data_IF_260698701235
#
_entry.id   IF_260698701235
#
_cell.length_a   1.000
_cell.length_b   1.000
_cell.length_c   1.000
_cell.angle_alpha   90.00
_cell.angle_beta   90.00
_cell.angle_gamma   90.00
#
_symmetry.space_group_name_H-M   'P 1'
#
loop_
_entity.id
_entity.type
_entity.pdbx_description
1 polymer ?
#
# COMPACT_ATOMS: atom_id res chain seq x y z
N UNK A 1 -12.26 -56.14 -39.33
CA UNK A 1 -13.98 -55.61 -39.23
C UNK A 1 -14.46 -55.46 -38.34
N UNK A 2 -14.77 -54.30 -37.87
CA UNK A 2 -14.26 -54.39 -36.00
C UNK A 2 -15.51 -53.46 -36.22
N UNK A 3 -16.62 -54.18 -35.53
CA UNK A 3 -18.24 -54.03 -35.79
C UNK A 3 -18.08 -53.05 -34.05
N UNK A 4 -18.29 -51.85 -34.50
CA UNK A 4 -18.37 -50.86 -32.93
C UNK A 4 -19.59 -50.91 -32.91
N UNK A 5 -20.19 -51.08 -31.32
CA UNK A 5 -21.30 -50.87 -31.26
C UNK A 5 -21.69 -49.64 -30.49
N UNK A 6 -21.62 -49.04 -30.97
CA UNK A 6 -22.25 -47.67 -30.31
C UNK A 6 -23.70 -47.14 -30.98
N UNK A 7 -25.15 -47.67 -30.33
CA UNK A 7 -26.13 -46.81 -30.46
C UNK A 7 -26.36 -45.52 -30.41
N UNK A 8 -26.01 -44.91 -31.12
CA UNK A 8 -26.21 -43.19 -30.98
C UNK A 8 -27.51 -43.19 -30.66
N UNK A 9 -28.05 -42.37 -29.11
CA UNK A 9 -29.26 -42.33 -28.26
C UNK A 9 -29.31 -40.89 -28.38
N UNK A 10 -29.59 -40.27 -29.29
CA UNK A 10 -30.10 -38.81 -29.82
C UNK A 10 -31.15 -38.61 -28.23
N UNK A 11 -30.86 -37.31 -27.66
CA UNK A 11 -31.27 -36.96 -26.34
C UNK A 11 -33.01 -35.95 -26.82
N UNK A 12 -34.37 -37.17 -26.79
CA UNK A 12 -35.32 -36.66 -27.62
C UNK A 12 -35.50 -36.17 -25.76
N UNK A 13 -36.33 -34.43 -26.18
CA UNK A 13 -36.85 -33.36 -25.23
C UNK A 13 -38.21 -33.96 -24.57
N UNK A 14 -38.49 -34.37 -23.85
CA UNK A 14 -39.53 -35.24 -22.72
C UNK A 14 -40.02 -33.74 -22.69
N UNK A 15 -40.30 -32.48 -23.09
CA UNK A 15 -41.34 -31.26 -21.87
C UNK A 15 -41.44 -30.24 -22.66
N UNK A 16 -42.25 -29.39 -22.42
CA UNK A 16 -42.42 -28.08 -23.34
C UNK A 16 -40.85 -27.28 -23.47
N UNK A 17 -40.82 -26.98 -24.86
CA UNK A 17 -39.81 -26.39 -24.81
C UNK A 17 -40.02 -25.10 -25.22
N UNK A 18 -41.39 -24.12 -25.03
CA UNK A 18 -41.27 -22.89 -24.79
C UNK A 18 -41.19 -22.76 -23.30
N UNK A 19 -40.36 -21.33 -23.71
CA UNK A 19 -40.66 -20.71 -21.64
C UNK A 19 -42.14 -20.83 -20.84
N UNK A 20 -42.99 -20.54 -21.58
CA UNK A 20 -44.53 -20.03 -21.48
C UNK A 20 -44.48 -21.72 -20.73
N UNK A 21 -44.74 -23.14 -21.25
CA UNK A 21 -44.57 -24.13 -21.42
C UNK A 21 -44.20 -24.33 -20.00
N UNK A 22 -42.98 -24.55 -19.65
CA UNK A 22 -41.62 -24.49 -18.54
C UNK A 22 -42.15 -24.11 -17.40
N UNK A 23 -42.96 -22.54 -17.52
CA UNK A 23 -43.05 -21.98 -16.40
C UNK A 23 -44.50 -22.38 -15.86
N UNK A 24 -45.41 -22.73 -17.15
CA UNK A 24 -46.62 -23.55 -16.44
C UNK A 24 -46.45 -25.02 -16.00
N UNK A 25 -45.63 -26.00 -16.58
CA UNK A 25 -45.11 -26.93 -16.24
C UNK A 25 -44.73 -27.06 -14.10
N UNK A 26 -43.50 -25.73 -14.07
CA UNK A 26 -43.17 -25.84 -12.87
C UNK A 26 -43.98 -25.21 -11.67
N UNK A 27 -45.09 -24.10 -11.94
CA UNK A 27 -46.50 -24.06 -11.51
C UNK A 27 -46.56 -25.21 -10.83
N UNK A 28 -47.43 -26.13 -11.73
CA UNK A 28 -48.13 -27.17 -11.67
C UNK A 28 -47.45 -28.23 -10.49
N UNK A 29 -46.32 -28.49 -11.12
CA UNK A 29 -45.11 -29.64 -9.75
C UNK A 29 -44.90 -28.67 -8.57
N UNK A 30 -44.94 -27.39 -8.21
CA UNK A 30 -44.61 -26.35 -7.07
C UNK A 30 -45.68 -26.74 -6.83
N UNK A 31 -47.06 -26.58 -7.13
CA UNK A 31 -48.42 -26.30 -5.98
C UNK A 31 -48.59 -27.95 -5.72
N UNK A 32 -48.69 -28.88 -5.94
CA UNK A 32 -48.70 -30.42 -6.07
C UNK A 32 -47.64 -30.73 -4.81
N UNK A 33 -46.43 -30.25 -4.82
CA UNK A 33 -45.34 -30.57 -4.24
C UNK A 33 -45.49 -29.73 -2.64
N UNK A 34 -45.78 -28.56 -2.86
CA UNK A 34 -46.17 -27.17 -1.69
C UNK A 34 -47.32 -27.88 -1.04
N UNK A 35 -48.22 -27.93 -1.47
CA UNK A 35 -49.66 -29.07 -0.27
C UNK A 35 -49.03 -30.02 0.51
N UNK A 36 -48.71 -31.19 -0.33
CA UNK A 36 -47.95 -32.34 0.62
C UNK A 36 -46.82 -31.70 1.25
N UNK A 37 -45.88 -31.06 1.13
CA UNK A 37 -44.95 -30.23 1.83
C UNK A 37 -45.87 -29.44 2.94
N UNK A 38 -46.63 -28.41 3.13
CA UNK A 38 -47.66 -28.09 4.16
C UNK A 38 -47.91 -29.14 5.13
N UNK A 39 -48.44 -30.39 4.23
CA UNK A 39 -49.21 -31.71 5.65
C UNK A 39 -48.50 -32.16 5.84
N UNK A 40 -46.91 -32.46 5.75
CA UNK A 40 -46.27 -33.15 6.31
C UNK A 40 -45.23 -32.02 7.57
N UNK A 41 -45.17 -30.75 7.05
CA UNK A 41 -44.91 -29.72 8.44
C UNK A 41 -45.90 -29.54 9.43
N UNK A 42 -46.56 -29.65 9.09
CA UNK A 42 -48.06 -29.44 10.13
C UNK A 42 -47.98 -30.95 10.69
N UNK A 43 -48.50 -31.72 10.22
CA UNK A 43 -48.22 -32.86 11.05
C UNK A 43 -47.51 -33.10 12.02
N UNK A 44 -45.83 -32.68 11.72
CA UNK A 44 -44.69 -32.05 12.41
C UNK A 44 -44.90 -31.58 13.50
N UNK A 45 -44.90 -30.55 13.27
CA UNK A 45 -45.64 -29.41 14.31
C UNK A 45 -46.86 -30.26 15.21
N UNK A 46 -47.18 -30.46 14.72
CA UNK A 46 -48.38 -31.16 15.75
C UNK A 46 -48.07 -32.39 16.45
N UNK A 47 -47.17 -33.07 16.28
CA UNK A 47 -46.39 -34.04 16.72
C UNK A 47 -45.25 -33.54 17.87
N UNK A 48 -44.26 -32.84 17.43
CA UNK A 48 -43.69 -31.66 18.20
C UNK A 48 -44.83 -31.10 18.85
N UNK A 49 -45.45 -30.96 19.03
CA UNK A 49 -46.13 -29.99 19.94
C UNK A 49 -46.69 -30.89 21.28
N UNK A 50 -47.26 -31.54 20.51
CA UNK A 50 -47.78 -33.16 21.47
C UNK A 50 -46.49 -33.64 22.37
N UNK A 51 -45.53 -33.92 21.74
CA UNK A 51 -44.04 -34.38 22.14
C UNK A 51 -43.89 -33.41 23.56
N UNK A 52 -43.34 -32.48 22.95
CA UNK A 52 -43.46 -30.92 24.38
C UNK A 52 -44.47 -30.44 25.14
N UNK A 53 -45.69 -31.03 24.90
CA UNK A 53 -46.79 -31.03 26.08
C UNK A 53 -46.51 -32.35 26.93
N UNK A 54 -46.24 -33.06 26.31
CA UNK A 54 -46.00 -34.26 27.28
C UNK A 54 -44.11 -34.17 28.57
N UNK A 55 -43.22 -33.39 27.71
CA UNK A 55 -41.91 -33.00 27.99
C UNK A 55 -42.05 -31.90 29.05
N UNK A 56 -43.45 -30.97 28.73
CA UNK A 56 -43.37 -29.65 29.78
C UNK A 56 -44.53 -30.19 30.88
N UNK A 57 -45.45 -31.38 30.97
CA UNK A 57 -46.18 -31.66 32.11
C UNK A 57 -45.39 -31.54 33.44
N UNK A 58 -44.60 -32.10 33.53
CA UNK A 58 -43.93 -31.99 35.29
C UNK A 58 -43.29 -30.72 35.38
N UNK A 59 -43.25 -29.17 34.26
CA UNK A 59 -42.51 -28.24 34.68
C UNK A 59 -43.63 -27.48 35.07
N UNK A 60 -45.33 -27.62 34.71
CA UNK A 60 -46.52 -27.00 34.80
C UNK A 60 -46.73 -27.02 36.55
N UNK A 61 -46.24 -27.97 37.18
CA UNK A 61 -46.26 -27.96 38.51
C UNK A 61 -45.70 -27.16 39.44
N UNK A 62 -44.21 -27.37 38.81
CA UNK A 62 -43.21 -26.80 39.24
C UNK A 62 -43.51 -24.88 39.39
N UNK A 63 -44.33 -24.71 38.40
CA UNK A 63 -44.65 -23.14 37.78
C UNK A 63 -45.77 -22.79 38.78
N UNK A 64 -46.11 -22.83 39.82
CA UNK A 64 -47.23 -22.69 40.21
C UNK A 64 -46.95 -21.72 41.60
N UNK A 65 -47.84 -21.26 41.90
CA UNK A 65 -48.11 -19.50 42.73
C UNK A 65 -47.62 -19.95 44.10
N UNK A 66 -47.29 -21.04 44.51
CA UNK A 66 -46.97 -21.42 45.84
C UNK A 66 -45.70 -22.14 45.83
N UNK A 67 -44.63 -22.44 45.02
CA UNK A 67 -43.47 -22.53 44.90
C UNK A 67 -42.68 -21.73 44.59
N UNK A 68 -41.76 -20.77 45.94
CA UNK A 68 -41.33 -20.11 45.79
C UNK A 68 -39.48 -20.04 45.04
N UNK A 69 -39.18 -21.35 45.08
CA UNK A 69 -38.32 -21.98 44.34
C UNK A 69 -38.04 -21.67 42.68
N UNK A 70 -39.08 -22.33 42.31
CA UNK A 70 -39.61 -22.13 40.74
C UNK A 70 -39.48 -20.84 40.37
N UNK A 71 -40.55 -20.02 40.77
CA UNK A 71 -40.34 -18.95 40.57
C UNK A 71 -39.32 -17.46 40.48
N UNK A 72 -38.10 -18.25 41.64
CA UNK A 72 -37.01 -17.58 41.59
C UNK A 72 -35.90 -17.91 39.99
N UNK A 73 -36.25 -19.46 39.52
CA UNK A 73 -35.51 -19.55 38.30
C UNK A 73 -36.22 -19.55 37.46
N UNK A 74 -37.59 -19.14 37.23
CA UNK A 74 -37.96 -18.64 36.18
C UNK A 74 -37.64 -16.85 35.92
N UNK A 75 -37.58 -16.23 37.13
CA UNK A 75 -37.06 -14.97 37.17
C UNK A 75 -35.62 -14.67 37.29
N UNK A 76 -34.74 -15.58 37.35
CA UNK A 76 -33.34 -15.28 36.98
C UNK A 76 -33.30 -16.18 35.26
N UNK A 77 -33.78 -17.00 34.97
CA UNK A 77 -33.51 -17.39 33.39
C UNK A 77 -34.31 -16.11 32.62
N UNK A 78 -35.54 -15.59 33.05
CA UNK A 78 -36.19 -14.38 32.17
C UNK A 78 -35.01 -13.09 32.49
N UNK A 79 -34.62 -12.83 33.54
CA UNK A 79 -33.34 -11.91 34.14
C UNK A 79 -32.23 -12.30 33.11
N UNK A 80 -31.45 -13.32 33.06
CA UNK A 80 -30.64 -13.95 31.84
C UNK A 80 -30.97 -13.85 30.44
N UNK A 81 -32.31 -14.50 30.14
CA UNK A 81 -32.41 -14.41 28.53
C UNK A 81 -32.74 -12.52 28.38
N UNK A 82 -32.97 -11.93 29.11
CA UNK A 82 -33.40 -10.51 28.89
C UNK A 82 -31.96 -9.71 28.72
N UNK A 83 -30.63 -9.90 29.51
CA UNK A 83 -29.28 -9.57 29.85
C UNK A 83 -28.61 -9.99 28.26
N UNK A 84 -29.20 -11.35 28.24
CA UNK A 84 -28.15 -11.74 26.85
C UNK A 84 -29.08 -11.21 25.33
N UNK A 85 -30.42 -10.21 25.11
CA UNK A 85 -30.76 -10.31 24.37
C UNK A 85 -30.54 -8.74 24.25
N UNK A 86 -30.52 -8.22 25.38
CA UNK A 86 -29.78 -6.46 25.21
C UNK A 86 -28.40 -6.41 24.77
N UNK A 87 -27.21 -7.41 25.91
CA UNK A 87 -26.24 -7.53 24.75
C UNK A 87 -25.96 -7.92 23.30
N UNK A 88 -26.86 -8.95 23.13
CA UNK A 88 -26.78 -9.30 21.78
C UNK A 88 -27.39 -8.32 20.72
N UNK A 89 -28.43 -7.40 21.03
CA UNK A 89 -28.81 -6.28 20.65
C UNK A 89 -27.50 -5.17 20.29
N UNK A 90 -27.17 -4.82 21.33
CA UNK A 90 -25.87 -4.19 21.17
C UNK A 90 -24.95 -3.92 20.22
N UNK A 91 -24.62 -5.31 20.86
CA UNK A 91 -23.49 -6.02 19.57
C UNK A 91 -23.87 -6.11 18.41
N UNK A 92 -25.14 -6.49 18.41
CA UNK A 92 -25.52 -6.34 16.48
C UNK A 92 -25.82 -4.69 16.24
N UNK A 93 -26.29 -4.05 17.20
CA UNK A 93 -25.79 -2.55 16.59
C UNK A 93 -24.84 -1.94 16.32
N UNK A 94 -23.53 -1.88 17.37
CA UNK A 94 -22.39 -1.68 16.82
C UNK A 94 -22.24 -2.55 15.31
N UNK A 95 -22.13 -3.46 15.23
CA UNK A 95 -21.57 -4.33 14.07
C UNK A 95 -22.20 -3.54 12.98
N UNK A 96 -23.64 -3.08 13.33
CA UNK A 96 -24.00 -2.42 11.87
C UNK A 96 -23.78 -1.42 11.61
N UNK A 97 -23.41 -0.02 12.85
CA UNK A 97 -22.31 1.21 12.96
C UNK A 97 -20.97 0.79 12.59
N UNK A 98 -20.60 -0.08 12.93
CA UNK A 98 -19.08 0.15 11.83
C UNK A 98 -19.32 -0.75 10.33
N UNK A 99 -20.19 -1.20 10.04
CA UNK A 99 -20.42 -1.21 8.41
C UNK A 99 -20.61 -0.50 7.95
N UNK A 100 -21.36 0.76 8.71
CA UNK A 100 -22.01 1.76 7.92
C UNK A 100 -20.98 2.81 7.62
N UNK A 101 -19.94 3.27 8.41
CA UNK A 101 -18.88 3.64 8.66
C UNK A 101 -18.18 3.28 7.41
N UNK A 102 -17.66 2.18 7.87
CA UNK A 102 -16.92 1.48 6.49
C UNK A 102 -17.48 1.78 5.53
N UNK A 103 -18.52 1.37 5.17
CA UNK A 103 -19.05 1.87 3.76
C UNK A 103 -19.18 3.46 3.46
N UNK A 104 -19.28 4.49 4.34
CA UNK A 104 -18.89 5.77 4.40
C UNK A 104 -17.60 6.16 3.73
N UNK A 105 -16.60 5.39 4.29
CA UNK A 105 -15.08 5.53 4.06
C UNK A 105 -14.51 5.31 2.75
N UNK A 106 -15.92 3.94 1.80
CA UNK A 106 -15.41 3.56 0.84
C UNK A 106 -16.10 4.51 -0.10
N UNK A 107 -17.32 5.30 -0.09
CA UNK A 107 -17.89 6.01 -0.96
C UNK A 107 -17.28 7.49 -0.69
N UNK A 108 -16.78 8.03 0.04
CA UNK A 108 -16.11 9.56 0.71
C UNK A 108 -15.55 9.60 -1.01
N UNK A 109 -15.65 10.69 -1.11
CA UNK A 109 -15.26 11.87 -2.35
C UNK A 109 -13.84 12.58 -2.09
N UNK A 110 -14.18 13.37 -0.89
CA UNK A 110 -13.48 14.07 -0.37
C UNK A 110 -12.43 13.59 1.52
N UNK A 111 -11.82 14.07 1.37
CA UNK A 111 -10.84 14.18 2.74
C UNK A 111 -11.16 14.32 4.11
N UNK A 112 -11.93 15.06 3.67
CA UNK A 112 -13.16 15.51 5.40
C UNK A 112 -14.26 14.57 5.66
N UNK A 113 -14.78 14.16 4.93
CA UNK A 113 -16.13 13.01 4.71
C UNK A 113 -15.01 11.79 4.99
N UNK A 114 -14.15 11.09 4.38
CA UNK A 114 -13.58 9.93 4.89
C UNK A 114 -12.81 10.30 6.62
N UNK A 115 -12.15 11.28 6.81
CA UNK A 115 -11.51 11.97 7.81
C UNK A 115 -12.41 11.72 9.34
N UNK A 116 -13.88 12.09 8.78
CA UNK A 116 -15.33 12.04 9.74
C UNK A 116 -15.67 10.56 10.07
N UNK A 117 -15.70 9.83 8.78
CA UNK A 117 -15.91 8.03 8.80
C UNK A 117 -14.81 7.45 9.74
N UNK A 118 -14.06 7.41 9.42
CA UNK A 118 -12.73 7.07 9.76
C UNK A 118 -12.95 7.10 11.46
N UNK A 119 -13.17 8.76 11.93
CA UNK A 119 -13.11 8.79 13.66
C UNK A 119 -14.11 8.18 14.15
N UNK A 120 -14.91 8.26 13.12
CA UNK A 120 -16.54 7.84 14.06
C UNK A 120 -16.56 5.65 13.96
N UNK A 121 -15.75 5.38 12.91
CA UNK A 121 -15.39 4.28 12.76
C UNK A 121 -14.34 3.60 14.16
N UNK A 122 -13.60 4.30 14.57
CA UNK A 122 -12.34 4.36 15.48
C UNK A 122 -13.28 4.32 16.18
N UNK A 123 -14.41 5.05 17.00
CA UNK A 123 -15.11 5.65 17.94
C UNK A 123 -15.61 4.31 18.16
N UNK A 124 -16.30 3.13 17.11
CA UNK A 124 -17.23 2.19 17.77
C UNK A 124 -16.66 0.93 17.16
N UNK A 125 -15.00 1.30 17.31
CA UNK A 125 -14.20 -0.27 17.58
C UNK A 125 -13.53 -0.76 19.11
N UNK A 126 -13.40 -1.53 18.95
CA UNK A 126 -13.14 -1.78 20.43
C UNK A 126 -11.87 -2.15 20.69
N UNK A 127 -10.71 -1.45 21.43
CA UNK A 127 -9.77 -1.58 21.90
C UNK A 127 -9.66 -2.94 22.27
N UNK A 128 -9.62 -3.99 22.39
CA UNK A 128 -9.21 -5.21 22.53
C UNK A 128 -8.89 -5.80 20.85
N UNK A 129 -9.29 -5.25 20.01
CA UNK A 129 -8.14 -5.93 18.52
C UNK A 129 -7.28 -5.15 18.33
N UNK A 130 -6.29 -4.31 19.34
CA UNK A 130 -5.39 -3.33 19.11
C UNK A 130 -4.40 -4.30 19.95
N UNK A 131 -4.32 -5.57 20.88
CA UNK A 131 -3.71 -6.22 21.80
C UNK A 131 -3.18 -7.42 20.66
N UNK A 132 -4.08 -7.89 19.70
CA UNK A 132 -3.67 -8.73 18.82
C UNK A 132 -2.89 -8.45 17.70
N UNK A 133 -2.71 -7.37 17.61
CA UNK A 133 -1.59 -6.48 16.21
C UNK A 133 -0.37 -6.16 16.82
N UNK A 134 -0.21 -5.89 18.06
CA UNK A 134 1.15 -5.25 18.33
C UNK A 134 1.29 -5.57 19.93
N UNK A 135 2.69 -5.22 20.17
CA UNK A 135 2.79 -5.72 21.64
C UNK A 135 2.69 -4.49 22.60
N UNK A 136 1.44 -4.46 23.02
CA UNK A 136 1.18 -3.34 24.30
C UNK A 136 1.88 -3.55 25.40
N UNK A 137 2.75 -4.29 26.01
CA UNK A 137 3.00 -4.22 26.97
C UNK A 137 4.72 -3.59 27.01
N UNK A 138 5.28 -4.55 25.75
CA UNK A 138 6.83 -4.06 25.77
C UNK A 138 6.98 -2.30 25.23
N UNK A 139 5.84 -1.98 23.85
CA UNK A 139 5.92 -0.31 24.14
C UNK A 139 5.60 0.37 25.27
N UNK A 140 4.53 -0.13 26.36
CA UNK A 140 4.35 0.73 27.39
C UNK A 140 5.75 0.66 28.34
N UNK A 141 6.03 -0.26 28.36
CA UNK A 141 7.37 -0.50 29.43
C UNK A 141 8.49 0.49 28.93
N UNK A 142 8.82 0.49 27.50
CA UNK A 142 9.93 1.37 26.80
C UNK A 142 9.57 2.85 27.21
N UNK A 143 7.87 2.97 26.44
CA UNK A 143 7.33 4.30 27.31
C UNK A 143 7.95 4.83 28.55
N UNK A 144 7.47 3.95 29.65
CA UNK A 144 7.78 4.26 30.97
C UNK A 144 9.46 4.71 30.75
N UNK A 145 10.07 3.71 30.72
CA UNK A 145 11.60 3.64 30.95
C UNK A 145 12.48 4.73 30.22
N UNK A 146 11.61 5.56 28.88
CA UNK A 146 12.24 6.10 28.31
C UNK A 146 11.93 8.06 29.14
N UNK A 147 10.56 8.05 29.73
CA UNK A 147 10.25 9.17 30.27
C UNK A 147 11.09 9.20 31.92
N UNK A 148 11.27 8.04 32.22
CA UNK A 148 11.82 7.76 33.57
C UNK A 148 13.48 8.62 33.13
N UNK A 149 13.84 7.93 32.20
CA UNK A 149 15.68 8.68 31.74
C UNK A 149 15.24 9.93 31.70
N UNK A 150 14.27 10.41 30.88
CA UNK A 150 14.13 12.04 30.53
C UNK A 150 14.11 12.66 31.98
N UNK A 151 13.25 12.39 32.69
CA UNK A 151 13.11 13.31 34.16
C UNK A 151 14.13 13.03 35.40
N UNK A 152 15.51 12.03 35.18
CA UNK A 152 15.87 11.48 36.63
C UNK A 152 17.96 11.32 35.49
N UNK A 153 17.66 10.86 34.60
CA UNK A 153 18.96 10.77 33.32
C UNK A 153 19.73 11.88 33.36
N UNK A 154 20.90 12.05 32.71
CA UNK A 154 21.81 13.14 32.11
C UNK A 154 21.36 12.91 30.81
N UNK A 155 21.73 14.37 29.93
CA UNK A 155 21.92 14.11 28.39
C UNK A 155 22.74 12.68 27.67
N UNK A 156 23.83 13.01 28.38
CA UNK A 156 24.78 11.88 27.94
C UNK A 156 23.83 10.45 28.20
N UNK A 157 22.90 9.69 29.32
CA UNK A 157 22.66 8.71 29.33
C UNK A 157 21.34 8.51 28.20
N UNK A 158 20.69 9.85 27.97
CA UNK A 158 20.16 9.73 27.06
C UNK A 158 20.45 9.30 25.59
N UNK A 159 21.65 9.91 24.90
CA UNK A 159 22.23 9.57 24.20
C UNK A 159 22.65 8.21 24.38
N UNK A 160 23.49 7.37 25.14
CA UNK A 160 23.99 6.35 25.18
C UNK A 160 23.20 4.88 25.03
N UNK A 161 21.79 5.31 25.87
CA UNK A 161 20.55 4.16 25.80
C UNK A 161 20.00 4.87 24.43
N UNK A 162 19.86 5.78 23.53
CA UNK A 162 18.80 6.05 22.36
C UNK A 162 19.64 5.02 21.20
N UNK A 163 20.61 5.44 21.67
CA UNK A 163 21.96 5.00 20.45
C UNK A 163 22.36 3.07 20.50
N UNK A 164 21.77 2.64 21.53
CA UNK A 164 21.72 1.33 21.86
C UNK A 164 20.18 0.76 20.74
N UNK A 165 18.98 1.11 21.33
CA UNK A 165 18.08 0.59 21.40
C UNK A 165 16.73 1.40 20.89
N UNK A 166 16.98 2.03 20.14
CA UNK A 166 16.01 2.64 19.24
C UNK A 166 15.71 1.88 17.64
N UNK A 167 14.62 1.44 17.61
CA UNK A 167 13.95 0.00 16.94
C UNK A 167 13.13 1.21 16.33
N UNK A 168 13.12 1.10 15.01
CA UNK A 168 11.81 1.46 13.97
C UNK A 168 10.19 0.44 14.28
N UNK A 169 10.26 -0.81 14.70
CA UNK A 169 9.04 -1.72 14.66
C UNK A 169 9.06 -2.51 15.91
N UNK A 170 9.53 -1.72 17.24
CA UNK A 170 8.92 -1.75 18.26
C UNK A 170 7.82 -3.04 18.68
N UNK A 171 8.00 -4.05 19.07
CA UNK A 171 6.59 -4.27 19.72
C UNK A 171 5.73 -4.60 18.07
N UNK A 172 6.10 -4.92 16.83
CA UNK A 172 5.11 -4.74 15.64
C UNK A 172 4.72 -3.63 15.58
N UNK A 173 4.89 -2.28 16.18
CA UNK A 173 3.78 -1.11 16.10
C UNK A 173 3.74 -0.92 14.98
N UNK A 174 4.61 -1.07 13.51
CA UNK A 174 4.11 -0.83 12.01
C UNK A 174 3.47 -1.37 11.53
N UNK A 175 2.96 -2.54 12.37
CA UNK A 175 1.60 -3.86 11.50
C UNK A 175 0.71 -2.79 10.45
N UNK A 176 1.00 -3.27 9.03
CA UNK A 176 -0.17 -2.25 8.23
C UNK A 176 -1.75 -2.68 8.98
N UNK A 177 -2.23 -3.73 8.77
CA UNK A 177 -3.13 -3.46 9.87
C UNK A 177 -4.16 -2.72 11.03
N UNK A 178 -3.24 -1.88 11.76
CA UNK A 178 -3.45 -1.20 13.18
C UNK A 178 -3.51 0.06 12.25
N UNK A 179 -2.82 0.29 11.13
CA UNK A 179 -2.99 1.68 10.34
C UNK A 179 -4.25 1.70 9.39
N UNK A 180 -4.72 0.62 8.85
CA UNK A 180 -5.43 0.20 8.02
C UNK A 180 -6.57 1.08 7.66
N UNK A 181 -7.02 2.09 7.64
CA UNK A 181 -8.92 2.85 7.41
C UNK A 181 -8.29 3.58 8.85
N UNK A 182 -7.59 3.87 9.66
CA UNK A 182 -7.30 5.02 10.94
C UNK A 182 -7.15 6.37 10.81
N UNK A 183 -7.92 7.16 10.99
CA UNK A 183 -7.44 8.80 11.22
C UNK A 183 -5.77 8.95 11.91
N UNK A 184 -5.81 8.15 13.17
CA UNK A 184 -4.73 7.93 14.09
C UNK A 184 -3.90 6.83 14.17
N UNK A 185 -2.78 6.73 14.53
CA UNK A 185 -2.23 5.83 15.08
C UNK A 185 -2.60 5.35 16.72
N UNK A 186 -2.75 4.05 17.55
CA UNK A 186 -3.06 3.76 18.44
C UNK A 186 -2.66 5.27 19.87
N UNK A 187 -3.28 5.50 20.72
CA UNK A 187 -2.49 6.43 21.67
C UNK A 187 -1.04 6.15 22.41
N UNK A 188 -1.25 4.98 22.81
CA UNK A 188 0.27 4.29 23.53
C UNK A 188 1.51 4.32 22.29
N UNK A 189 1.38 4.17 21.41
CA UNK A 189 2.43 4.37 19.93
C UNK A 189 2.35 5.42 19.58
N UNK A 190 1.57 7.04 19.56
CA UNK A 190 1.69 8.17 19.60
C UNK A 190 2.20 8.27 20.23
N UNK A 191 2.28 8.13 22.10
CA UNK A 191 3.00 8.28 22.93
C UNK A 191 4.58 8.07 22.78
N UNK A 192 4.52 6.95 22.43
CA UNK A 192 5.90 6.63 22.12
C UNK A 192 7.55 6.99 21.24
N UNK A 193 6.46 7.32 19.96
CA UNK A 193 7.05 8.37 18.95
C UNK A 193 7.26 9.95 19.41
N UNK A 194 6.30 10.23 20.04
CA UNK A 194 6.20 11.65 20.44
C UNK A 194 7.44 11.85 21.89
N UNK A 195 7.52 10.99 22.70
CA UNK A 195 8.77 10.48 23.50
C UNK A 195 10.07 10.87 22.82
N UNK A 196 10.29 9.45 21.76
CA UNK A 196 11.09 9.50 21.19
C UNK A 196 11.73 11.05 20.40
N UNK A 197 10.65 11.54 19.63
CA UNK A 197 11.09 12.76 19.16
C UNK A 197 11.99 13.94 20.26
N UNK A 198 10.93 13.75 21.21
CA UNK A 198 11.25 14.77 22.49
C UNK A 198 12.55 14.86 22.56
N UNK A 199 13.54 13.27 22.95
CA UNK A 199 14.41 13.30 23.51
C UNK A 199 15.40 13.30 22.47
N UNK A 200 15.04 13.18 21.04
CA UNK A 200 15.95 13.68 20.38
C UNK A 200 16.05 15.20 19.67
N UNK A 201 15.13 15.37 20.15
CA UNK A 201 15.00 17.49 20.17
C UNK A 201 15.93 18.26 21.18
N UNK A 202 15.59 17.07 22.32
CA UNK A 202 16.67 17.67 23.74
C UNK A 202 18.28 17.49 23.17
N UNK A 203 18.75 16.24 22.76
CA UNK A 203 19.93 16.46 22.26
C UNK A 203 20.26 17.23 21.14
N UNK A 204 19.46 17.57 20.03
CA UNK A 204 19.90 19.08 19.25
C UNK A 204 20.14 20.07 19.93
N UNK A 205 18.66 20.42 20.88
CA UNK A 205 18.63 21.85 21.24
C UNK A 205 19.08 22.84 22.36
N UNK A 206 19.99 21.55 23.42
CA UNK A 206 19.70 21.40 24.40
C UNK A 206 22.09 21.90 24.08
N UNK A 207 22.16 23.53 24.09
CA UNK A 207 23.60 23.96 24.13
C UNK A 207 23.70 23.64 25.75
N UNK A 208 24.86 22.62 25.98
CA UNK A 208 25.39 22.58 26.93
C UNK A 208 27.11 22.46 26.79
N UNK A 209 28.14 22.82 27.73
CA UNK A 209 29.49 22.57 27.64
C UNK A 209 29.75 21.07 27.31
N UNK A 210 29.01 20.31 28.05
CA UNK A 210 29.09 18.97 28.21
C UNK A 210 29.22 18.26 26.76
N UNK A 211 29.17 18.62 25.88
CA UNK A 211 28.44 18.08 24.36
C UNK A 211 28.55 18.81 23.37
N UNK A 212 30.13 18.64 22.47
CA UNK A 212 30.23 19.07 21.30
C UNK A 212 29.15 18.78 20.22
N UNK A 213 29.46 20.24 19.49
CA UNK A 213 28.62 20.08 18.03
C UNK A 213 28.98 18.63 17.25
N UNK A 214 30.29 18.30 17.46
CA UNK A 214 30.67 17.02 16.70
C UNK A 214 30.09 15.83 17.19
N UNK A 215 30.09 15.75 18.49
CA UNK A 215 29.29 14.57 19.18
C UNK A 215 27.75 14.55 18.81
N UNK A 216 27.09 15.81 19.21
CA UNK A 216 25.47 15.80 18.61
C UNK A 216 25.47 15.86 17.00
N UNK A 217 26.35 15.77 16.34
CA UNK A 217 26.19 15.24 14.89
C UNK A 217 26.67 14.07 14.54
N UNK A 218 27.55 13.14 15.18
CA UNK A 218 27.38 11.83 15.14
C UNK A 218 26.57 10.96 15.57
N UNK A 219 26.06 11.33 16.64
CA UNK A 219 24.92 10.55 17.60
C UNK A 219 23.95 10.47 16.39
N UNK A 220 23.46 11.83 16.12
CA UNK A 220 22.33 11.52 14.99
C UNK A 220 22.82 11.34 13.47
N UNK A 221 23.71 11.38 13.25
CA UNK A 221 24.13 10.36 11.72
C UNK A 221 24.01 9.23 12.19
N UNK A 222 24.83 8.38 13.50
CA UNK A 222 24.96 6.96 13.45
C UNK A 222 23.44 6.81 14.07
N UNK A 223 22.93 7.53 14.89
CA UNK A 223 21.52 6.64 15.19
C UNK A 223 20.25 6.57 14.14
N UNK A 224 20.34 7.89 12.92
CA UNK A 224 19.38 7.73 11.40
C UNK A 224 20.26 6.02 11.20
N UNK A 225 21.21 6.07 11.62
CA UNK A 225 21.89 4.95 10.77
C UNK A 225 20.99 3.29 11.15
N UNK A 226 21.26 3.45 12.61
CA UNK A 226 20.75 2.23 13.31
C UNK A 226 18.88 2.42 13.20
N UNK A 227 18.28 3.41 13.18
CA UNK A 227 17.02 3.27 13.10
C UNK A 227 15.99 3.24 11.24
N UNK A 228 17.38 3.52 10.67
CA UNK A 228 17.43 3.39 9.22
C UNK A 228 15.94 4.51 8.36
N UNK A 229 15.72 4.35 7.24
CA UNK A 229 15.15 5.59 6.67
C UNK A 229 14.02 4.85 6.09
N UNK A 230 13.10 6.17 5.53
CA UNK A 230 11.79 5.89 4.67
C UNK A 230 12.52 6.39 3.50
N UNK A 231 11.58 5.60 2.63
CA UNK A 231 11.60 5.73 1.07
C UNK A 231 9.69 6.26 0.30
N UNK A 232 9.98 6.62 -0.57
CA UNK A 232 9.01 7.02 -1.37
C UNK A 232 9.23 5.83 -2.86
N UNK A 233 8.51 5.21 -2.95
CA UNK A 233 8.61 4.38 -4.56
C UNK A 233 7.57 4.72 -5.28
N UNK A 234 7.92 4.96 -7.06
CA UNK A 234 6.42 5.27 -7.54
C UNK A 234 6.77 4.04 -8.59
N UNK A 235 5.81 3.29 -9.20
CA UNK A 235 5.69 2.36 -9.91
C UNK A 235 5.02 2.47 -11.07
N UNK A 236 5.58 1.83 -12.35
CA UNK A 236 5.00 1.76 -13.66
C UNK A 236 3.33 1.23 -13.09
N UNK A 237 3.14 1.56 -14.38
CA UNK A 237 1.44 1.36 -14.55
C UNK A 237 0.82 2.67 -16.11
N UNK A 238 1.82 2.11 -16.28
CA UNK A 238 1.01 3.26 -18.06
C UNK A 238 0.31 4.49 -17.48
N UNK A 239 -0.79 4.82 -18.19
CA UNK A 239 -1.95 6.10 -17.87
C UNK A 239 -1.93 5.99 -16.23
N UNK A 240 -2.13 4.64 -15.86
CA UNK A 240 -2.18 4.92 -14.19
C UNK A 240 -1.37 5.76 -13.36
N UNK A 241 -0.22 6.01 -13.90
CA UNK A 241 0.59 6.87 -13.25
C UNK A 241 0.44 8.23 -13.06
N UNK A 242 -0.94 8.66 -13.49
CA UNK A 242 -1.25 9.81 -12.90
C UNK A 242 -1.77 9.46 -11.56
N UNK A 243 -1.67 8.24 -10.76
CA UNK A 243 -2.19 8.12 -9.20
C UNK A 243 -0.91 8.56 -8.90
N UNK A 244 0.43 8.79 -8.86
CA UNK A 244 1.35 9.10 -8.27
C UNK A 244 1.42 10.95 -7.83
N UNK A 245 0.80 11.50 -9.16
CA UNK A 245 1.11 13.22 -8.75
C UNK A 245 -0.16 13.40 -7.26
N UNK A 246 -1.42 12.75 -7.34
CA UNK A 246 -1.54 12.90 -6.22
C UNK A 246 -1.37 12.12 -5.02
N UNK A 247 -0.83 11.36 -4.99
CA UNK A 247 -0.05 10.66 -3.48
C UNK A 247 1.00 11.56 -3.71
N UNK A 248 2.10 12.11 -4.32
CA UNK A 248 3.32 13.25 -4.46
C UNK A 248 2.52 14.75 -3.90
N UNK A 249 1.45 15.13 -4.47
CA UNK A 249 0.96 16.22 -3.98
C UNK A 249 0.27 16.33 -2.76
N UNK A 250 -0.55 15.46 -1.86
CA UNK A 250 -0.16 15.21 -0.48
C UNK A 250 0.77 15.10 0.57
N UNK A 251 1.87 14.38 -0.13
CA UNK A 251 2.79 14.69 0.66
C UNK A 251 4.29 15.73 0.62
N UNK A 252 3.81 16.23 -0.30
CA UNK A 252 4.34 17.74 -0.44
C UNK A 252 3.19 18.75 0.48
N UNK A 253 2.15 18.77 0.17
CA UNK A 253 1.17 19.66 0.96
C UNK A 253 1.48 19.65 2.80
N UNK A 254 1.52 18.03 2.65
CA UNK A 254 1.71 17.20 4.23
C UNK A 254 3.00 17.70 5.00
N UNK A 255 4.24 18.57 4.22
CA UNK A 255 5.49 18.54 4.43
C UNK A 255 5.87 16.64 4.69
N UNK A 256 4.93 15.63 4.60
CA UNK A 256 5.96 14.30 4.60
C UNK A 256 6.32 13.48 3.72
N UNK A 257 6.92 14.03 2.54
CA UNK A 257 7.53 13.92 1.22
C UNK A 257 8.85 12.98 1.67
N UNK A 258 9.29 11.87 1.74
CA UNK A 258 10.40 11.39 2.02
C UNK A 258 11.84 11.82 0.94
N UNK A 259 13.38 11.93 2.08
CA UNK A 259 14.04 12.39 1.60
C UNK A 259 14.59 11.48 0.09
N UNK A 260 14.22 10.05 0.42
CA UNK A 260 14.92 8.62 -0.39
C UNK A 260 13.64 8.73 -1.63
N UNK A 261 13.46 8.97 -2.70
CA UNK A 261 12.31 8.51 -3.56
C UNK A 261 12.83 7.86 -4.93
N UNK A 262 12.41 6.95 -4.89
CA UNK A 262 12.87 5.80 -6.49
C UNK A 262 11.93 5.78 -7.23
N UNK A 263 11.60 5.24 -8.47
CA UNK A 263 11.01 4.80 -9.44
C UNK A 263 10.93 4.31 -10.84
N UNK A 264 10.02 3.68 -11.17
CA UNK A 264 10.12 3.05 -12.77
C UNK A 264 9.02 3.46 -14.11
N UNK A 265 9.41 3.26 -15.36
CA UNK A 265 8.27 4.23 -15.89
C UNK A 265 8.05 5.02 -15.56
N UNK A 266 7.03 5.68 -16.34
CA UNK A 266 5.84 7.20 -15.30
C UNK A 266 6.22 7.18 -14.08
N UNK A 267 6.45 6.06 -13.34
CA UNK A 267 6.88 6.81 -11.93
C UNK A 267 8.43 7.58 -11.74
N UNK A 268 9.43 7.07 -12.43
CA UNK A 268 10.00 7.71 -12.70
C UNK A 268 10.60 9.32 -13.00
N UNK A 269 9.30 9.69 -13.95
CA UNK A 269 8.84 11.26 -14.63
C UNK A 269 8.21 12.20 -13.41
N UNK A 270 7.57 11.21 -12.47
CA UNK A 270 7.26 11.70 -11.34
C UNK A 270 8.43 12.10 -10.26
N UNK A 271 9.47 11.20 -10.08
CA UNK A 271 10.41 11.34 -9.13
C UNK A 271 11.61 12.17 -10.08
N UNK A 272 11.56 12.25 -11.25
CA UNK A 272 12.64 13.68 -11.56
C UNK A 272 12.05 14.80 -11.17
N UNK A 273 10.71 15.05 -11.64
CA UNK A 273 10.19 16.03 -11.75
C UNK A 273 10.49 16.91 -9.94
N UNK A 274 10.30 15.76 -9.01
CA UNK A 274 10.44 15.72 -7.42
C UNK A 274 11.57 16.19 -7.34
N UNK A 275 13.01 15.32 -7.83
CA UNK A 275 14.37 15.58 -7.65
C UNK A 275 14.96 16.83 -7.97
N UNK A 276 14.04 17.34 -9.11
CA UNK A 276 15.14 18.60 -9.80
C UNK A 276 14.62 20.02 -9.20
N UNK A 277 13.51 20.29 -8.26
CA UNK A 277 13.07 21.12 -7.92
C UNK A 277 12.71 21.68 -6.17
N UNK A 278 13.86 22.73 -6.26
CA UNK A 278 14.18 22.96 -4.71
C UNK A 278 12.74 22.54 -3.69
N UNK A 279 12.99 22.70 -2.28
CA UNK A 279 11.05 22.53 -1.58
C UNK A 279 10.53 23.67 -1.89
N UNK A 280 10.65 24.79 -1.86
CA UNK A 280 9.72 26.34 -2.37
C UNK A 280 9.14 26.15 -4.22
N UNK A 281 9.87 25.84 -4.70
CA UNK A 281 9.71 25.60 -5.69
C UNK A 281 8.60 24.19 -6.16
N UNK A 282 8.60 23.49 -5.78
CA UNK A 282 8.11 22.13 -5.41
C UNK A 282 6.68 22.12 -4.75
N UNK A 283 6.74 23.10 -3.57
CA UNK A 283 5.55 23.78 -2.85
C UNK A 283 4.22 25.06 -3.94
N UNK A 284 5.28 25.89 -4.54
CA UNK A 284 4.69 26.43 -5.64
C UNK A 284 3.56 25.63 -6.46
N UNK A 285 4.50 24.57 -7.35
CA UNK A 285 4.29 23.90 -8.39
C UNK A 285 2.74 23.23 -8.14
N UNK A 286 2.83 22.74 -6.77
CA UNK A 286 1.46 22.27 -6.30
C UNK A 286 0.38 23.41 -6.10
N UNK A 287 0.48 24.17 -5.31
CA UNK A 287 -0.19 25.37 -4.59
C UNK A 287 -0.63 26.22 -5.74
N UNK A 288 -0.04 26.42 -6.76
CA UNK A 288 -0.64 27.59 -7.72
C UNK A 288 -1.81 27.54 -9.31
N UNK A 289 -2.42 27.03 -8.52
CA UNK A 289 -3.72 26.80 -9.33
C UNK A 289 -3.85 26.82 -11.19
N UNK A 290 -3.49 27.80 -11.84
CA UNK A 290 -2.80 28.16 -13.04
C UNK A 290 -1.56 27.43 -13.75
N UNK A 291 -0.26 27.59 -13.08
CA UNK A 291 0.85 26.99 -13.23
C UNK A 291 0.53 25.39 -13.24
N UNK A 292 0.16 25.16 -12.72
CA UNK A 292 -0.57 23.64 -11.95
C UNK A 292 -1.41 23.34 -13.02
N UNK A 293 -2.40 24.30 -13.22
CA UNK A 293 -3.41 23.86 -14.72
C UNK A 293 -2.36 23.92 -15.94
N UNK A 294 -1.63 24.35 -16.38
CA UNK A 294 -0.51 24.55 -17.80
C UNK A 294 0.26 23.48 -17.14
N UNK A 295 0.80 22.80 -15.99
CA UNK A 295 1.43 22.01 -15.60
C UNK A 295 0.56 20.51 -15.68
N UNK A 296 -0.82 20.28 -15.09
CA UNK A 296 -1.62 19.27 -15.60
C UNK A 296 -2.12 18.60 -17.09
N UNK A 297 -1.64 20.09 -17.95
CA UNK A 297 -2.00 19.54 -19.38
C UNK A 297 -0.72 19.50 -20.04
N UNK A 298 0.71 19.74 -19.42
CA UNK A 298 1.84 19.26 -19.76
C UNK A 298 1.89 18.20 -19.34
N UNK A 299 1.56 17.14 -18.47
CA UNK A 299 1.72 16.39 -17.67
C UNK A 299 0.76 15.38 -18.36
N UNK A 300 -0.39 15.77 -18.38
CA UNK A 300 -1.27 14.98 -19.42
C UNK A 300 -0.91 14.69 -20.98
N UNK A 301 -0.01 15.43 -21.19
CA UNK A 301 0.83 15.90 -22.62
C UNK A 301 1.85 14.70 -22.22
N UNK A 302 2.35 14.80 -21.56
CA UNK A 302 3.99 13.50 -20.97
C UNK A 302 3.04 12.19 -20.89
N UNK A 303 2.14 12.13 -19.93
CA UNK A 303 1.52 10.69 -19.69
C UNK A 303 0.83 10.33 -21.11
N UNK A 304 0.28 11.00 -21.80
CA UNK A 304 -0.46 10.64 -23.44
C UNK A 304 0.98 10.62 -23.94
N UNK A 305 1.57 11.35 -24.21
CA UNK A 305 2.75 10.77 -24.94
C UNK A 305 3.44 9.66 -24.25
N UNK A 306 3.63 9.12 -22.78
CA UNK A 306 4.18 7.85 -21.95
C UNK A 306 3.47 6.81 -22.68
N UNK A 307 1.81 7.06 -22.32
CA UNK A 307 0.84 5.99 -22.89
C UNK A 307 0.35 5.87 -24.45
N UNK A 308 1.25 6.92 -25.25
CA UNK A 308 1.63 6.24 -27.05
C UNK A 308 2.81 6.09 -27.30
N UNK A 309 3.82 6.17 -26.49
CA UNK A 309 4.64 4.95 -26.10
C UNK A 309 4.02 4.21 -25.49
N UNK A 310 4.44 2.86 -24.96
CA UNK A 310 4.24 1.71 -24.23
C UNK A 310 3.15 1.18 -24.36
N UNK A 311 2.28 1.76 -25.67
CA UNK A 311 1.13 1.06 -26.36
C UNK A 311 0.68 1.23 -28.04
N UNK A 312 1.65 2.33 -28.60
CA UNK A 312 1.56 2.02 -29.93
C UNK A 312 2.99 2.40 -31.27
N UNK A 313 3.95 2.17 -30.13
CA UNK A 313 5.25 1.66 -30.94
C UNK A 313 6.14 3.17 -31.62
N UNK A 314 5.34 4.27 -31.67
CA UNK A 314 5.62 5.57 -32.71
C UNK A 314 7.17 6.22 -31.94
N UNK A 315 8.23 5.77 -32.92
CA UNK A 315 9.20 6.61 -32.85
C UNK A 315 9.51 7.53 -32.75
N UNK A 316 8.65 8.86 -33.31
CA UNK A 316 8.76 9.99 -33.96
C UNK A 316 8.92 10.91 -32.09
N UNK A 317 7.49 9.81 -31.18
CA UNK A 317 7.14 10.38 -29.61
C UNK A 317 8.26 10.25 -28.87
N UNK A 318 9.59 9.77 -29.15
CA UNK A 318 10.35 9.65 -28.09
C UNK A 318 11.19 10.58 -28.16
N UNK A 319 11.48 11.44 -29.15
CA UNK A 319 12.15 12.50 -29.30
C UNK A 319 11.39 13.33 -28.99
N UNK A 320 10.12 13.79 -29.01
CA UNK A 320 9.06 14.69 -28.10
C UNK A 320 8.89 14.51 -26.92
N UNK A 321 9.05 13.42 -26.32
CA UNK A 321 8.94 12.72 -25.13
C UNK A 321 10.50 13.40 -24.28
N UNK A 322 11.72 12.93 -25.05
CA UNK A 322 13.18 13.29 -24.59
C UNK A 322 13.34 14.74 -24.43
N UNK A 323 12.53 16.17 -25.52
CA UNK A 323 12.59 17.44 -25.72
C UNK A 323 11.57 17.67 -24.52
N UNK A 324 10.47 17.50 -24.26
CA UNK A 324 9.56 17.37 -22.97
C UNK A 324 10.49 17.55 -21.47
N UNK A 325 11.51 16.48 -21.17
CA UNK A 325 12.00 15.80 -20.39
C UNK A 325 13.16 16.50 -20.38
N UNK A 326 13.92 16.90 -20.90
CA UNK A 326 15.09 18.08 -20.77
C UNK A 326 14.53 19.36 -20.17
N UNK A 327 13.21 19.73 -21.09
CA UNK A 327 13.00 21.09 -20.41
C UNK A 327 12.02 21.06 -18.92
N UNK A 328 11.61 19.77 -18.86
CA UNK A 328 11.15 19.61 -17.48
C UNK A 328 12.37 19.38 -16.04
N UNK A 329 13.49 18.51 -16.92
CA UNK A 329 14.73 18.46 -15.51
C UNK A 329 15.88 19.49 -15.72
N UNK A 330 15.84 20.38 -16.67
CA UNK A 330 16.96 21.59 -17.08
C UNK A 330 18.34 20.92 -17.25
N UNK A 331 18.15 19.69 -18.04
CA UNK A 331 19.53 18.71 -17.89
C UNK A 331 20.35 18.37 -17.16
N UNK A 332 19.59 18.71 -15.74
CA UNK A 332 20.62 18.47 -14.39
C UNK A 332 20.69 16.98 -14.25
N UNK A 333 22.04 16.71 -14.12
CA UNK A 333 22.04 15.10 -13.56
C UNK A 333 21.90 14.60 -12.03
N UNK A 334 22.06 13.40 -11.67
CA UNK A 334 21.36 12.83 -10.06
C UNK A 334 22.43 13.45 -9.10
N UNK A 335 23.94 14.04 -9.34
CA UNK A 335 24.76 14.49 -9.10
C UNK A 335 24.00 16.22 -8.38
N UNK A 336 24.12 16.65 -9.35
CA UNK A 336 23.78 18.48 -9.68
C UNK A 336 22.44 18.54 -8.83
N UNK A 337 20.72 17.33 -9.12
CA UNK A 337 19.69 17.19 -8.68
C UNK A 337 19.79 17.09 -7.01
N UNK A 338 20.88 16.63 -6.48
CA UNK A 338 20.67 15.99 -5.20
C UNK A 338 21.77 17.14 -4.48
N UNK A 339 22.78 18.02 -5.31
CA UNK A 339 23.46 19.19 -4.44
C UNK A 339 22.23 20.31 -4.41
N UNK A 340 21.63 20.56 -4.86
CA UNK A 340 20.47 21.40 -5.27
C UNK A 340 19.20 21.12 -4.31
N UNK A 341 18.74 20.00 -4.11
CA UNK A 341 17.65 19.87 -3.48
C UNK A 341 18.04 18.88 -2.16
N UNK A 342 19.08 18.34 -1.76
CA UNK A 342 19.37 17.56 -0.85
C UNK A 342 19.02 15.85 -0.85
N UNK A 343 17.59 15.51 -1.84
CA UNK A 343 16.75 14.46 -2.49
C UNK A 343 17.57 13.57 -2.92
N UNK A 344 17.75 11.92 -2.88
CA UNK A 344 18.33 10.78 -3.16
C UNK A 344 17.28 10.04 -3.86
N UNK A 345 17.58 10.85 -5.18
CA UNK A 345 16.65 10.10 -7.07
C UNK A 345 17.09 8.91 -7.04
N UNK A 346 16.41 7.78 -7.25
CA UNK A 346 16.50 6.59 -7.68
C UNK A 346 15.86 6.19 -9.25
N UNK A 347 16.13 6.22 -10.36
CA UNK A 347 15.78 5.71 -11.34
C UNK A 347 15.90 4.27 -11.70
N UNK A 348 15.22 3.04 -11.99
CA UNK A 348 15.52 1.93 -12.33
C UNK A 348 15.55 1.64 -13.84
N UNK A 349 16.40 0.98 -14.54
CA UNK A 349 16.93 0.43 -15.87
C UNK A 349 17.19 -1.02 -16.15
N UNK A 350 16.52 -1.58 -17.17
CA UNK A 350 17.20 -2.80 -17.49
C UNK A 350 17.88 -3.05 -18.70
N UNK A 351 19.11 -3.37 -19.26
CA UNK A 351 19.49 -4.13 -20.44
C UNK A 351 18.54 -4.64 -21.26
N UNK A 352 18.80 -4.62 -22.47
CA UNK A 352 17.92 -5.70 -23.14
C UNK A 352 18.96 -6.78 -23.28
N UNK A 353 19.97 -6.89 -22.96
CA UNK A 353 21.40 -7.93 -22.76
C UNK A 353 21.08 -8.57 -22.09
N UNK A 354 20.62 -10.69 -21.98
CA UNK A 354 20.11 -11.43 -21.30
C UNK A 354 21.24 -11.55 -19.84
N UNK A 355 22.22 -11.31 -19.70
CA UNK A 355 23.09 -11.49 -18.44
C UNK A 355 23.32 -10.28 -17.93
N UNK A 356 22.86 -9.05 -18.60
CA UNK A 356 22.99 -7.36 -17.63
C UNK A 356 22.28 -7.57 -16.44
N UNK A 357 22.54 -7.16 -15.26
CA UNK A 357 21.35 -7.21 -14.77
C UNK A 357 20.87 -5.59 -14.26
N UNK A 358 19.32 -5.58 -13.91
CA UNK A 358 19.01 -4.28 -13.62
C UNK A 358 19.51 -3.20 -12.83
N UNK A 359 19.57 -2.15 -12.97
CA UNK A 359 20.48 -0.87 -12.52
C UNK A 359 19.25 0.03 -11.42
N UNK A 360 19.93 0.39 -10.59
CA UNK A 360 19.02 1.45 -9.98
C UNK A 360 20.24 2.52 -10.29
N UNK A 361 20.05 3.83 -10.73
CA UNK A 361 20.64 4.63 -11.12
C UNK A 361 19.94 5.96 -10.17
N UNK A 362 21.19 6.70 -9.73
CA UNK A 362 21.11 7.40 -8.70
C UNK A 362 22.74 8.51 -8.54
N UNK A 363 22.70 8.91 -7.38
CA UNK A 363 24.22 10.19 -7.39
C UNK A 363 25.24 9.27 -7.30
N UNK A 364 25.16 8.20 -6.02
CA UNK A 364 26.05 7.26 -6.04
C UNK A 364 26.54 6.37 -7.16
N UNK A 365 25.34 6.07 -7.78
CA UNK A 365 26.10 4.96 -8.49
C UNK A 365 26.20 4.77 -10.04
N UNK A 366 25.59 6.67 -10.23
CA UNK A 366 25.91 7.43 -11.69
C UNK A 366 25.90 8.62 -11.91
N UNK A 367 26.71 9.92 -10.85
CA UNK A 367 26.56 11.24 -10.79
C UNK A 367 26.36 11.33 -11.91
N UNK A 368 26.58 11.28 -12.95
CA UNK A 368 27.03 12.49 -13.96
C UNK A 368 25.78 11.95 -15.08
N UNK A 369 24.88 11.35 -15.15
CA UNK A 369 24.28 10.58 -16.30
C UNK A 369 22.60 11.72 -15.85
N UNK A 370 22.66 12.36 -17.10
CA UNK A 370 21.55 13.07 -16.97
C UNK A 370 20.02 12.92 -16.86
N UNK A 371 19.45 13.33 -16.02
CA UNK A 371 18.23 12.46 -15.32
C UNK A 371 16.70 12.45 -16.81
N UNK A 372 16.86 12.97 -17.91
CA UNK A 372 15.89 13.26 -19.18
C UNK A 372 16.15 11.61 -19.35
N UNK A 373 17.87 11.45 -19.47
CA UNK A 373 18.09 9.97 -20.79
C UNK A 373 17.54 8.75 -19.92
N UNK A 374 17.81 8.87 -18.24
CA UNK A 374 17.37 7.80 -17.25
C UNK A 374 15.79 7.84 -17.21
N UNK A 375 15.39 8.90 -16.96
CA UNK A 375 13.75 8.48 -17.40
C UNK A 375 13.20 8.48 -18.80
N UNK A 376 13.68 8.57 -19.81
CA UNK A 376 13.68 7.97 -21.08
C UNK A 376 13.58 6.45 -20.98
N UNK A 377 15.18 5.99 -21.45
CA UNK A 377 15.29 4.86 -21.31
C UNK A 377 14.55 4.13 -20.05
N UNK A 378 13.72 4.37 -18.97
CA UNK A 378 13.24 3.68 -17.88
C UNK A 378 11.37 3.40 -18.65
N UNK A 379 11.31 4.57 -19.41
CA UNK A 379 9.48 4.71 -20.28
C UNK A 379 10.05 3.75 -21.43
N UNK A 380 11.38 3.11 -21.80
CA UNK A 380 11.00 2.33 -23.37
C UNK A 380 11.22 1.11 -22.92
N UNK A 381 9.10 0.73 -23.05
CA UNK A 381 9.13 -0.28 -22.80
C UNK A 381 9.58 -1.95 -23.93
N UNK A 382 10.08 -2.94 -23.25
CA UNK A 382 9.88 -3.96 -23.94
C UNK A 382 9.42 -4.14 -25.31
N UNK A 383 10.05 -5.13 -26.22
CA UNK A 383 8.89 -5.57 -27.26
C UNK A 383 8.32 -4.19 -28.27
N UNK A 384 7.95 -3.00 -27.59
CA UNK A 384 7.33 -1.82 -28.05
C UNK A 384 8.26 -0.77 -28.73
N UNK A 385 9.20 -1.01 -27.82
CA UNK A 385 10.49 0.30 -27.89
C UNK A 385 11.72 -0.20 -28.60
N UNK A 386 12.59 0.94 -29.03
CA UNK A 386 14.23 0.89 -29.28
C UNK A 386 15.01 1.15 -27.46
N UNK A 387 15.45 0.05 -27.23
CA UNK A 387 16.09 0.71 -25.84
C UNK A 387 17.05 1.87 -26.21
N UNK A 388 17.31 2.43 -25.40
CA UNK A 388 17.56 4.07 -25.03
C UNK A 388 19.14 4.38 -24.53
N UNK A 389 19.62 4.96 -25.21
CA UNK A 389 21.26 5.09 -24.11
C UNK A 389 21.18 6.25 -23.64
N UNK A 390 21.90 6.09 -22.48
CA UNK A 390 22.03 6.63 -21.26
C UNK A 390 23.15 7.76 -21.44
N UNK A 391 22.69 9.23 -21.15
CA UNK A 391 23.68 10.13 -21.59
C UNK A 391 24.04 10.79 -20.06
N UNK A 392 25.15 11.09 -20.00
CA UNK A 392 25.87 12.27 -18.85
C UNK A 392 26.55 13.33 -19.53
N UNK A 393 26.89 14.32 -18.55
CA UNK A 393 27.49 15.58 -18.49
C UNK A 393 29.16 14.84 -18.56
N UNK A 394 30.27 15.20 -19.73
CA UNK A 394 31.62 15.25 -19.25
C UNK A 394 32.47 16.40 -18.23
N UNK A 395 33.67 16.22 -17.99
CA UNK A 395 34.08 17.09 -16.97
C UNK A 395 33.95 18.50 -17.78
N UNK A 396 33.34 18.69 -19.00
CA UNK A 396 33.51 20.19 -19.21
C UNK A 396 31.82 20.41 -19.39
N UNK A 397 30.83 19.91 -19.28
CA UNK A 397 29.29 19.99 -18.51
C UNK A 397 28.79 19.99 -19.74
N UNK A 398 29.31 19.30 -21.45
CA UNK A 398 28.92 18.58 -22.44
C UNK A 398 28.03 17.29 -22.50
N UNK A 399 27.65 16.98 -23.17
CA UNK A 399 26.23 15.79 -22.90
C UNK A 399 26.93 15.07 -24.06
N UNK A 400 27.23 13.95 -23.28
CA UNK A 400 28.40 12.89 -24.34
C UNK A 400 27.25 11.19 -23.88
N UNK A 401 27.76 10.06 -24.63
CA UNK A 401 27.01 8.83 -24.39
C UNK A 401 28.01 8.47 -22.78
N UNK A 402 27.28 7.78 -22.01
CA UNK A 402 27.32 7.47 -20.75
C UNK A 402 28.42 6.10 -21.04
N UNK A 403 28.27 5.37 -21.36
CA UNK A 403 28.89 4.34 -22.13
C UNK A 403 29.79 4.87 -23.81
N UNK A 404 30.73 4.64 -23.19
CA UNK A 404 31.62 4.47 -24.72
C UNK A 404 31.25 3.46 -25.35
N UNK A 405 31.22 3.35 -26.68
CA UNK A 405 30.96 2.39 -27.65
C UNK A 405 31.69 0.78 -27.10
N UNK A 406 31.75 -0.50 -27.23
CA UNK A 406 32.81 -0.93 -27.42
C UNK A 406 33.45 -1.40 -28.57
N UNK A 407 35.00 -1.05 -27.83
CA UNK A 407 35.99 -1.30 -28.99
C UNK A 407 36.19 -2.87 -29.37
N UNK A 408 35.65 -3.29 -30.66
CA UNK A 408 35.23 -4.16 -31.02
C UNK A 408 36.55 -4.42 -31.93
N UNK A 409 37.43 -5.07 -32.21
CA UNK A 409 37.82 -5.42 -33.37
C UNK A 409 37.54 -4.95 -34.82
N UNK A 410 37.81 -3.98 -35.52
CA UNK A 410 37.52 -4.03 -36.69
C UNK A 410 36.86 -4.73 -38.00
N UNK A 411 37.25 -6.08 -37.80
CA UNK A 411 36.58 -6.91 -38.64
C UNK A 411 35.21 -7.22 -37.90
N UNK A 412 34.49 -7.19 -37.04
CA UNK A 412 33.70 -7.94 -36.86
C UNK A 412 32.45 -6.46 -36.70
N UNK A 413 32.67 -5.09 -36.74
CA UNK A 413 32.08 -4.36 -36.15
C UNK A 413 31.07 -3.66 -37.66
N UNK A 414 30.26 -4.40 -37.83
CA UNK A 414 28.98 -4.04 -38.48
C UNK A 414 27.67 -3.30 -38.06
N UNK A 415 28.39 -3.61 -36.51
CA UNK A 415 27.48 -2.74 -36.03
C UNK A 415 28.09 -2.73 -34.39
N UNK A 416 28.74 -1.33 -34.12
CA UNK A 416 29.35 -0.89 -32.96
C UNK A 416 27.91 -1.29 -31.89
N UNK A 417 28.26 -1.99 -30.73
CA UNK A 417 26.61 -2.10 -30.39
C UNK A 417 26.98 -1.23 -28.89
N UNK A 418 26.11 -0.16 -29.20
CA UNK A 418 26.19 1.08 -28.35
C UNK A 418 24.88 0.41 -26.93
N UNK A 419 25.41 0.70 -26.13
CA UNK A 419 24.71 0.30 -24.49
C UNK A 419 23.49 0.91 -23.95
N UNK A 420 22.70 0.19 -24.78
CA UNK A 420 21.33 1.13 -24.68
C UNK A 420 20.64 0.12 -23.01
N UNK A 421 19.42 0.84 -23.03
CA UNK A 421 18.28 0.71 -21.75
C UNK A 421 17.03 1.25 -21.53
N UNK A 422 16.12 -0.20 -21.14
CA UNK A 422 14.71 -0.56 -21.51
C UNK A 422 14.22 -0.27 -20.05
N UNK A 423 13.30 -0.12 -20.14
CA UNK A 423 12.07 -0.12 -18.77
C UNK A 423 12.04 -1.45 -17.76
N UNK A 424 12.38 -1.62 -16.85
CA UNK A 424 12.55 -2.36 -15.98
C UNK A 424 11.31 -2.64 -15.32
N UNK A 425 10.21 -2.40 -15.28
CA UNK A 425 8.88 -2.66 -14.54
C UNK A 425 8.51 -4.20 -14.91
N UNK A 426 8.90 -4.94 -15.43
CA UNK A 426 8.43 -6.12 -15.91
C UNK A 426 9.98 -6.69 -14.84
N UNK A 427 11.22 -6.60 -14.97
CA UNK A 427 11.75 -7.52 -14.60
C UNK A 427 12.52 -7.00 -13.07
N UNK A 428 12.48 -5.78 -12.89
CA UNK A 428 12.71 -5.14 -11.75
C UNK A 428 11.70 -4.06 -10.83
N UNK A 429 10.40 -3.92 -11.06
CA UNK A 429 9.47 -2.85 -10.71
C UNK A 429 10.15 -1.58 -9.95
N UNK A 430 10.51 -2.31 -8.29
CA UNK A 430 10.95 -1.36 -7.51
C UNK A 430 12.06 -1.52 -6.58
N UNK A 431 13.41 -0.92 -6.78
CA UNK A 431 14.80 -0.99 -6.51
C UNK A 431 14.72 -1.49 -4.72
N UNK A 432 14.13 -1.75 -3.99
CA UNK A 432 13.90 -1.97 -2.69
C UNK A 432 14.91 -2.71 -2.20
N UNK A 433 15.83 -3.39 -2.92
CA UNK A 433 16.99 -4.31 -2.24
C UNK A 433 18.34 -3.07 -2.04
N UNK A 434 18.62 -2.58 -3.97
CA UNK A 434 19.67 -1.75 -3.47
C UNK A 434 19.47 -0.16 -2.71
N UNK A 435 18.37 -0.40 -2.41
CA UNK A 435 18.08 0.89 -1.48
C UNK A 435 18.17 0.39 -0.13
N UNK A 436 18.19 -1.04 -0.12
CA UNK A 436 18.31 -0.92 1.54
C UNK A 436 19.95 -1.25 1.86
N UNK A 437 20.55 -1.38 0.59
CA UNK A 437 22.21 -1.45 0.73
C UNK A 437 22.64 -0.21 0.60
N UNK A 438 22.28 0.50 -0.23
CA UNK A 438 22.85 1.78 -0.49
C UNK A 438 22.93 3.38 0.35
N UNK A 439 21.43 2.86 0.64
CA UNK A 439 20.51 4.34 1.42
C UNK A 439 19.95 3.36 2.82
N UNK A 440 20.22 2.27 3.37
CA UNK A 440 19.67 2.33 4.84
C UNK A 440 18.02 2.20 4.81
N UNK A 441 17.81 1.81 3.41
CA UNK A 441 16.23 1.71 3.78
C UNK A 441 15.03 0.80 4.03
N UNK A 442 14.65 0.73 5.59
CA UNK A 442 13.63 -0.17 5.95
C UNK A 442 12.21 0.24 6.27
N UNK A 443 11.60 1.30 5.69
CA UNK A 443 10.31 1.56 5.37
C UNK A 443 9.98 1.90 4.08
N UNK A 444 9.08 1.72 3.26
CA UNK A 444 8.80 1.74 2.15
C UNK A 444 7.19 2.44 2.05
N UNK A 445 7.13 3.69 1.10
CA UNK A 445 5.64 4.23 1.22
C UNK A 445 5.59 3.67 -0.60
N UNK A 446 4.89 2.52 -0.79
CA UNK A 446 4.77 2.15 -2.09
C UNK A 446 3.40 2.62 -3.69
N UNK A 447 3.48 3.61 -3.81
CA UNK A 447 2.71 3.77 -4.95
C UNK A 447 2.70 3.28 -5.89
N UNK A 448 1.56 1.60 -6.13
CA UNK A 448 1.59 0.78 -7.20
C UNK A 448 0.34 1.03 -8.03
N UNK A 449 1.12 1.66 -9.20
CA UNK A 449 -0.17 1.45 -10.20
C UNK A 449 0.02 0.46 -11.33
N UNK A 450 0.44 -0.45 -11.26
CA UNK A 450 0.66 -1.82 -12.21
C UNK A 450 -0.73 -2.26 -11.54
N UNK A 451 -1.46 -2.73 -12.97
CA UNK A 451 -2.61 -2.79 -12.87
C UNK A 451 -2.66 -4.43 -12.55
N UNK A 452 -1.72 -5.14 -13.29
CA UNK A 452 -1.07 -7.15 -13.45
C UNK A 452 -0.75 -7.47 -12.03
N UNK A 453 -0.78 -6.26 -10.86
CA UNK A 453 -0.32 -6.48 -9.66
C UNK A 453 -1.31 -6.63 -8.61
N UNK A 454 -2.67 -6.47 -9.28
CA UNK A 454 -3.89 -5.91 -8.35
C UNK A 454 -4.60 -7.39 -7.84
N UNK A 455 -4.44 -8.37 -8.47
CA UNK A 455 -5.08 -9.80 -8.20
C UNK A 455 -3.91 -10.27 -6.95
N UNK A 456 -2.83 -10.23 -7.17
CA UNK A 456 -1.73 -11.06 -6.21
C UNK A 456 -2.08 -9.78 -5.21
N UNK A 457 -1.64 -8.53 -4.97
CA UNK A 457 -2.23 -7.65 -4.08
C UNK A 457 -3.58 -8.18 -3.03
N UNK A 458 -4.57 -8.43 -3.76
CA UNK A 458 -5.72 -8.82 -3.31
C UNK A 458 -5.43 -10.18 -2.82
N UNK A 459 -4.90 -11.03 -3.39
CA UNK A 459 -4.52 -12.61 -2.49
C UNK A 459 -3.82 -11.88 -1.13
N UNK A 460 -2.61 -11.70 -1.50
CA UNK A 460 -1.77 -11.14 -0.34
C UNK A 460 -2.69 -10.82 1.08
N UNK A 461 -3.20 -9.87 0.67
CA UNK A 461 -4.59 -9.13 1.58
C UNK A 461 -5.77 -10.12 2.37
N UNK A 462 -6.13 -10.86 1.19
CA UNK A 462 -6.96 -12.07 1.81
C UNK A 462 -5.97 -13.11 2.96
N UNK A 463 -4.82 -13.43 2.37
CA UNK A 463 -4.04 -14.53 3.14
C UNK A 463 -3.91 -13.84 4.70
N UNK A 464 -3.35 -12.28 4.53
CA UNK A 464 -3.03 -12.00 5.58
C UNK A 464 -4.28 -11.29 6.72
N UNK A 465 -5.59 -11.17 6.19
CA UNK A 465 -6.60 -11.06 6.58
C UNK A 465 -7.01 -12.95 7.57
N UNK A 466 -6.59 -13.82 6.59
CA UNK A 466 -6.94 -15.37 7.44
C UNK A 466 -5.60 -15.58 8.37
N UNK A 467 -4.73 -14.52 8.88
CA UNK A 467 -3.70 -14.75 9.99
C UNK A 467 -2.35 -15.50 8.71
N UNK A 468 -2.31 -15.75 7.67
CA UNK A 468 -1.02 -16.29 7.04
C UNK A 468 -0.11 -15.15 6.83
N UNK A 469 1.12 -15.58 6.42
CA UNK A 469 2.30 -14.95 6.17
C UNK A 469 2.67 -15.67 5.39
N UNK A 470 1.67 -14.76 4.01
CA UNK A 470 2.61 -15.24 2.51
C UNK A 470 4.08 -14.03 2.54
N UNK A 471 4.84 -15.11 2.22
CA UNK A 471 6.59 -14.68 2.09
C UNK A 471 6.83 -14.82 0.52
N UNK A 472 5.36 -14.27 -0.22
CA UNK A 472 6.30 -13.57 -1.57
C UNK A 472 7.19 -12.82 -1.19
N UNK A 473 8.71 -12.72 -2.13
CA UNK A 473 9.66 -11.97 -1.94
C UNK A 473 8.62 -10.84 -3.64
N UNK A 474 8.61 -9.70 -3.38
CA UNK A 474 8.51 -8.60 -4.39
C UNK A 474 9.22 -7.25 -3.85
#
# INVERSE_FOLDING_TARGET
>A
MDISNEANMDPFSIGPTTIIGRTIAFRILCCKSVSKLRHKLFRFIVNFLRGARAFLSPFVSWLHPRNPQGILVMVTMMAFTLNRYTSLKAKAEMAYRRKFWRNMMRAALTYEEWSHAAKMLDKETLKVHETDLFDVELVRNKLEELKHRRHEGSLRDIIFCMRADLVRNLGNMCNPELHKGRLHVPRLIKEYIDEVSTQLRMVCDTDTEELSLEEKLSFMHETRHAFGRTALLLSGGASLGAFHLGVVKTLVEHKMLPRIIAGSSVGSVMCAVVGTRSWPELQSFFEGSWHALQFFDQMGGIFTTVKRVMTQGAVHEIQHLQWKLRNLTNNLTFQEAFDITGRILGITVCSPRKHEPPRCLNYLTSPHVVIWSAVTASCAFPGLFEAQELMAKDRTGEIVPYHPPFNLDPEESSVASVRRWRDGSLEMDLPMIQLKELFNVNHFIVSQANPHIAPLLRMKEFVRASGGRFAAKV
#
